data_IF_234084123596
#
_entry.id   IF_234084123596
#
_cell.length_a   1.000
_cell.length_b   1.000
_cell.length_c   1.000
_cell.angle_alpha   90.00
_cell.angle_beta   90.00
_cell.angle_gamma   90.00
#
_symmetry.space_group_name_H-M   'P 1'
#
loop_
_entity.id
_entity.type
_entity.pdbx_description
1 polymer ?
#
# COMPACT_ATOMS: atom_id res chain seq x y z
N UNK A 1 -8.60 -78.62 9.31
CA UNK A 1 -7.99 -77.50 8.71
C UNK A 1 -6.01 -77.87 9.45
N UNK A 2 -5.64 -78.20 8.63
CA UNK A 2 -4.10 -78.83 8.41
C UNK A 2 -3.37 -79.10 7.64
N UNK A 3 -4.01 -77.93 6.81
CA UNK A 3 -3.10 -78.20 5.27
C UNK A 3 -2.19 -76.70 5.32
N UNK A 4 -2.12 -75.37 5.87
CA UNK A 4 -1.43 -74.92 5.61
C UNK A 4 -0.38 -74.92 6.63
N UNK A 5 -0.06 -75.61 7.61
CA UNK A 5 1.26 -76.33 8.64
C UNK A 5 2.39 -76.55 7.88
N UNK A 6 2.27 -77.72 6.47
CA UNK A 6 3.43 -78.41 6.35
C UNK A 6 4.32 -77.54 4.79
N UNK A 7 3.97 -76.73 4.31
CA UNK A 7 4.75 -75.99 3.30
C UNK A 7 5.34 -74.66 4.14
N UNK A 8 5.64 -74.87 5.03
CA UNK A 8 7.05 -73.66 5.65
C UNK A 8 6.00 -72.11 6.25
N UNK A 9 6.41 -71.98 6.79
CA UNK A 9 5.96 -70.60 7.26
C UNK A 9 6.27 -69.37 6.28
N UNK A 10 5.22 -68.68 6.04
CA UNK A 10 5.44 -67.44 5.09
C UNK A 10 6.07 -66.79 5.78
N UNK A 11 7.05 -65.62 5.51
CA UNK A 11 8.06 -64.59 6.14
C UNK A 11 6.93 -63.48 6.59
N UNK A 12 6.25 -64.01 7.19
CA UNK A 12 5.29 -62.70 8.55
C UNK A 12 5.83 -62.90 9.27
N UNK A 13 7.42 -61.97 9.49
CA UNK A 13 7.39 -61.53 10.52
C UNK A 13 7.59 -60.37 11.48
N UNK A 14 6.43 -59.48 10.49
CA UNK A 14 5.94 -57.94 11.33
C UNK A 14 4.38 -57.73 10.37
N UNK A 15 3.63 -57.08 11.10
CA UNK A 15 1.96 -56.48 10.47
C UNK A 15 1.76 -55.51 9.51
N UNK A 16 3.17 -55.50 8.86
CA UNK A 16 3.28 -54.84 7.51
C UNK A 16 3.78 -55.17 6.48
N UNK A 17 4.29 -56.81 6.53
CA UNK A 17 4.84 -57.69 5.46
C UNK A 17 4.11 -58.25 4.47
N UNK A 18 2.12 -57.79 4.97
CA UNK A 18 1.79 -58.17 4.02
C UNK A 18 1.17 -57.17 2.92
N UNK A 19 1.92 -56.16 2.98
CA UNK A 19 1.68 -55.24 1.61
C UNK A 19 2.47 -55.33 0.52
N UNK A 20 3.59 -56.69 0.55
CA UNK A 20 4.47 -57.37 -0.58
C UNK A 20 3.48 -58.58 -0.82
N UNK A 21 2.11 -58.90 -0.72
CA UNK A 21 1.53 -59.56 -1.22
C UNK A 21 -0.14 -59.44 -2.05
N UNK A 22 0.25 -59.35 -3.40
CA UNK A 22 -0.60 -59.66 -4.38
C UNK A 22 -1.51 -61.37 -4.75
N UNK A 23 -2.36 -61.08 -5.53
CA UNK A 23 -3.04 -62.28 -5.79
C UNK A 23 -2.65 -62.71 -6.95
N UNK A 24 -1.38 -62.79 -7.31
CA UNK A 24 -1.08 -63.53 -8.30
C UNK A 24 0.06 -64.85 -7.20
N UNK A 25 0.84 -63.67 -5.81
CA UNK A 25 1.62 -64.61 -5.27
C UNK A 25 0.98 -65.46 -4.35
N UNK A 26 -0.33 -65.40 -4.03
CA UNK A 26 -1.39 -65.70 -3.24
C UNK A 26 -2.15 -66.94 -3.83
N UNK A 27 -2.22 -67.28 -5.61
CA UNK A 27 -2.80 -67.85 -6.74
C UNK A 27 -1.08 -69.49 -6.42
N UNK A 28 0.08 -68.91 -6.35
CA UNK A 28 0.95 -69.77 -6.26
C UNK A 28 0.66 -71.03 -5.01
N UNK A 29 0.37 -69.96 -4.02
CA UNK A 29 0.54 -70.82 -2.37
C UNK A 29 -0.69 -71.65 -2.42
N UNK A 30 -1.33 -71.82 -3.24
CA UNK A 30 -2.46 -72.94 -3.23
C UNK A 30 -4.12 -72.11 -2.75
N UNK A 31 -3.81 -70.42 -2.76
CA UNK A 31 -4.90 -69.60 -2.25
C UNK A 31 -6.70 -69.73 -2.63
N UNK A 32 -6.57 -70.89 -4.23
CA UNK A 32 -7.46 -70.14 -4.54
C UNK A 32 -8.58 -71.19 -3.73
N UNK A 33 -8.46 -71.89 -2.90
CA UNK A 33 -9.22 -72.96 -2.08
C UNK A 33 -9.52 -72.00 -1.46
N UNK A 34 -8.66 -71.70 -0.36
CA UNK A 34 -8.96 -70.66 0.82
C UNK A 34 -9.59 -69.54 0.77
N UNK A 35 -10.17 -68.92 -0.55
CA UNK A 35 -10.89 -67.56 -0.79
C UNK A 35 -12.23 -67.87 -1.07
N UNK A 36 -12.62 -69.32 -1.33
CA UNK A 36 -13.32 -69.67 -1.96
C UNK A 36 -14.99 -69.62 -1.02
N UNK A 37 -14.50 -69.53 0.30
CA UNK A 37 -16.10 -69.45 1.33
C UNK A 37 -14.85 -68.53 2.20
N UNK A 38 -14.40 -67.56 2.46
CA UNK A 38 -13.77 -66.61 3.28
C UNK A 38 -13.47 -64.98 2.93
N UNK A 39 -13.39 -64.31 3.41
CA UNK A 39 -12.75 -62.88 3.25
C UNK A 39 -11.59 -62.97 3.66
N UNK A 40 -10.12 -62.13 2.61
CA UNK A 40 -9.12 -62.22 2.91
C UNK A 40 -9.10 -61.37 4.36
N UNK A 41 -9.59 -60.59 4.84
CA UNK A 41 -9.63 -60.20 6.59
C UNK A 41 -9.94 -61.64 7.10
N UNK A 42 -10.70 -62.41 6.58
CA UNK A 42 -10.81 -63.36 7.50
C UNK A 42 -10.01 -64.65 7.41
N UNK A 43 -9.47 -64.92 6.28
CA UNK A 43 -7.96 -65.75 6.26
C UNK A 43 -7.17 -65.29 7.59
N UNK A 44 -6.81 -63.50 7.30
CA UNK A 44 -5.68 -63.17 8.33
C UNK A 44 -6.14 -63.10 9.55
N UNK A 45 -7.23 -62.72 9.56
CA UNK A 45 -7.92 -62.87 11.24
C UNK A 45 -7.86 -64.45 12.17
N UNK A 46 -8.13 -65.62 11.21
CA UNK A 46 -7.86 -66.62 11.36
C UNK A 46 -6.59 -67.10 11.46
N UNK A 47 -5.76 -66.89 10.65
CA UNK A 47 -4.63 -67.02 10.57
C UNK A 47 -3.15 -66.82 11.66
N UNK A 48 -3.60 -65.17 11.54
CA UNK A 48 -2.48 -64.34 12.77
C UNK A 48 -3.45 -63.80 13.32
N UNK A 49 -4.17 -64.44 14.60
CA UNK A 49 -5.08 -63.61 15.29
C UNK A 49 -3.89 -62.66 16.00
N UNK A 50 -3.29 -62.66 16.22
CA UNK A 50 -2.40 -61.85 17.11
C UNK A 50 -2.16 -60.03 16.70
N UNK A 51 -2.43 -60.18 15.43
CA UNK A 51 -2.63 -58.74 14.11
C UNK A 51 -3.65 -58.33 14.66
N UNK A 52 -3.86 -56.85 15.01
CA UNK A 52 -4.89 -56.05 15.20
C UNK A 52 -5.42 -55.50 13.54
N UNK A 53 -6.20 -55.98 13.20
CA UNK A 53 -6.63 -56.30 11.58
C UNK A 53 -7.91 -55.48 11.75
N UNK A 54 -8.68 -55.53 12.69
CA UNK A 54 -9.82 -54.63 12.85
C UNK A 54 -9.43 -52.73 12.33
N UNK A 55 -8.09 -52.54 13.25
CA UNK A 55 -7.89 -51.29 12.90
C UNK A 55 -7.51 -50.53 11.81
N UNK A 56 -7.16 -51.78 11.00
CA UNK A 56 -6.48 -51.70 9.51
C UNK A 56 -7.36 -51.50 8.39
N UNK A 57 -8.94 -52.03 8.67
CA UNK A 57 -10.20 -52.51 7.46
C UNK A 57 -11.39 -51.71 7.77
N UNK A 58 -11.25 -50.95 8.59
CA UNK A 58 -12.47 -49.62 8.76
C UNK A 58 -11.69 -48.75 7.79
N UNK A 59 -12.47 -48.84 6.82
CA UNK A 59 -12.10 -47.81 5.34
C UNK A 59 -12.66 -47.18 5.88
N UNK A 60 -12.45 -45.35 5.78
CA UNK A 60 -12.93 -44.24 6.22
C UNK A 60 -14.30 -44.35 5.39
N UNK A 61 -14.98 -43.64 6.06
CA UNK A 61 -15.91 -41.81 5.85
C UNK A 61 -14.50 -41.21 5.42
N UNK A 62 -14.35 -40.97 4.47
CA UNK A 62 -13.26 -39.67 4.23
C UNK A 62 -13.44 -38.48 5.43
N UNK A 63 -13.88 -38.65 6.17
CA UNK A 63 -14.18 -37.73 7.37
C UNK A 63 -12.98 -36.78 8.48
N UNK A 64 -11.45 -37.09 8.23
CA UNK A 64 -10.47 -36.95 8.76
C UNK A 64 -9.27 -36.61 7.45
N UNK A 65 -8.97 -35.61 7.81
CA UNK A 65 -7.49 -35.36 6.52
C UNK A 65 -6.61 -36.69 6.77
N UNK A 66 -6.19 -36.60 8.32
CA UNK A 66 -5.15 -37.94 8.46
C UNK A 66 -5.35 -38.95 7.25
N UNK A 67 -6.82 -39.53 7.22
CA UNK A 67 -6.98 -40.57 6.41
C UNK A 67 -6.69 -40.22 5.06
N UNK A 68 -7.09 -39.34 5.02
CA UNK A 68 -6.96 -38.92 3.31
C UNK A 68 -5.89 -38.70 2.79
N UNK A 69 -4.38 -38.32 3.64
CA UNK A 69 -2.48 -37.94 3.60
C UNK A 69 -3.00 -39.67 3.15
N UNK A 70 -2.99 -40.39 3.92
CA UNK A 70 -2.63 -42.07 3.88
C UNK A 70 -3.58 -41.96 2.71
N UNK A 71 -4.01 -42.28 2.42
CA UNK A 71 -4.76 -42.82 0.72
C UNK A 71 -3.85 -42.13 -0.02
N UNK A 72 -3.69 -40.76 -0.50
CA UNK A 72 -2.86 -40.02 -1.29
C UNK A 72 -1.86 -40.77 -1.24
N UNK A 73 -1.22 -40.76 -0.10
CA UNK A 73 0.55 -41.18 0.02
C UNK A 73 0.50 -42.95 -0.56
N UNK A 74 -0.30 -43.37 -0.05
CA UNK A 74 -0.11 -44.66 -0.73
C UNK A 74 -0.54 -44.89 -2.32
N UNK A 75 -1.43 -43.88 -2.69
CA UNK A 75 -1.73 -43.63 -4.25
C UNK A 75 -0.44 -43.10 -5.18
N UNK A 76 0.35 -42.25 -4.34
CA UNK A 76 1.20 -41.65 -4.93
C UNK A 76 2.78 -42.82 -5.15
N UNK A 77 2.68 -43.55 -3.63
CA UNK A 77 3.96 -44.55 -3.64
C UNK A 77 3.75 -45.70 -4.39
N UNK A 78 2.14 -46.10 -4.81
CA UNK A 78 1.75 -47.45 -5.61
C UNK A 78 2.28 -46.86 -6.78
N UNK A 79 1.01 -46.08 -7.48
CA UNK A 79 1.03 -45.70 -8.81
C UNK A 79 1.85 -44.64 -9.35
N UNK A 80 2.75 -44.09 -8.72
CA UNK A 80 3.54 -43.17 -9.10
C UNK A 80 5.20 -43.51 -8.54
N UNK A 81 5.50 -44.45 -9.17
CA UNK A 81 7.31 -44.78 -8.85
C UNK A 81 8.49 -43.91 -9.53
N UNK A 82 8.03 -43.05 -10.20
CA UNK A 82 8.54 -41.97 -10.59
C UNK A 82 8.73 -40.45 -9.54
N UNK A 83 7.55 -40.65 -8.41
CA UNK A 83 7.37 -39.17 -8.02
C UNK A 83 9.17 -39.41 -7.07
N UNK A 84 10.25 -38.97 -7.44
CA UNK A 84 11.40 -38.72 -6.69
C UNK A 84 11.50 -37.07 -6.28
N UNK A 85 11.05 -36.32 -6.84
CA UNK A 85 10.81 -34.63 -6.84
C UNK A 85 9.32 -34.26 -6.20
N UNK A 86 9.35 -32.73 -5.64
CA UNK A 86 8.28 -32.01 -5.73
C UNK A 86 7.59 -31.89 -6.63
N UNK A 87 8.29 -31.56 -7.84
CA UNK A 87 8.44 -31.20 -9.44
C UNK A 87 7.57 -32.13 -10.01
N UNK A 88 7.68 -33.75 -9.81
CA UNK A 88 6.94 -34.68 -10.19
C UNK A 88 5.39 -34.67 -9.69
N UNK A 89 4.65 -34.00 -8.93
CA UNK A 89 3.28 -33.85 -8.26
C UNK A 89 2.61 -33.02 -9.12
N UNK A 90 3.67 -32.33 -10.18
CA UNK A 90 2.36 -31.31 -10.90
C UNK A 90 2.71 -32.47 -12.30
N UNK A 91 3.20 -33.70 -12.67
CA UNK A 91 2.67 -34.08 -13.35
C UNK A 91 1.93 -35.53 -13.42
N UNK A 92 1.19 -35.43 -12.65
CA UNK A 92 -0.39 -36.13 -11.65
C UNK A 92 -1.12 -35.28 -12.35
N UNK A 93 -1.99 -36.01 -12.96
CA UNK A 93 -3.25 -35.44 -13.43
C UNK A 93 -4.26 -36.37 -12.92
N UNK A 94 -5.88 -35.91 -13.26
CA UNK A 94 -6.73 -36.69 -12.59
C UNK A 94 -6.88 -37.83 -13.12
N UNK A 95 -6.78 -37.84 -14.73
CA UNK A 95 -6.38 -39.23 -15.09
C UNK A 95 -6.32 -40.87 -14.17
N UNK A 96 -4.58 -40.15 -13.56
CA UNK A 96 -4.02 -40.98 -12.85
C UNK A 96 -4.31 -41.41 -11.48
N UNK A 97 -4.83 -40.08 -10.99
CA UNK A 97 -6.07 -40.85 -9.71
C UNK A 97 -6.93 -41.55 -9.95
N UNK A 98 -7.80 -41.28 -10.90
CA UNK A 98 -8.69 -42.29 -11.45
C UNK A 98 -7.89 -43.93 -11.70
N UNK A 99 -7.19 -43.96 -11.86
CA UNK A 99 -6.42 -45.05 -11.99
C UNK A 99 -6.54 -45.99 -11.02
N UNK A 100 -6.32 -45.49 -9.39
CA UNK A 100 -5.99 -45.81 -8.12
C UNK A 100 -7.46 -46.27 -7.96
N UNK A 101 -7.98 -47.48 -6.95
CA UNK A 101 -8.89 -48.03 -6.88
C UNK A 101 -9.66 -47.22 -5.47
N UNK A 102 -11.09 -46.20 -5.42
CA UNK A 102 -11.10 -44.53 -4.93
C UNK A 102 -10.89 -43.95 -5.46
N UNK A 103 -10.10 -43.58 -6.18
CA UNK A 103 -9.60 -42.40 -6.88
C UNK A 103 -10.69 -40.96 -7.57
N UNK A 104 -11.58 -42.32 -7.95
CA UNK A 104 -13.19 -41.40 -8.44
C UNK A 104 -13.79 -41.00 -7.25
N UNK A 105 -13.65 -41.78 -5.75
CA UNK A 105 -14.15 -41.21 -4.96
C UNK A 105 -13.76 -40.08 -4.62
N UNK A 106 -12.46 -39.88 -4.05
CA UNK A 106 -11.46 -39.10 -3.97
C UNK A 106 -11.88 -37.23 -4.40
N UNK A 107 -12.00 -37.63 -5.70
CA UNK A 107 -12.00 -36.60 -6.52
C UNK A 107 -13.47 -35.96 -6.40
N UNK A 108 -14.49 -36.95 -6.36
CA UNK A 108 -16.03 -36.51 -6.44
C UNK A 108 -16.33 -35.77 -5.05
N UNK A 109 -15.59 -36.35 -4.03
CA UNK A 109 -15.55 -35.19 -2.68
C UNK A 109 -15.02 -34.32 -2.73
N UNK A 110 -13.88 -33.72 -3.58
CA UNK A 110 -13.28 -32.41 -4.06
C UNK A 110 -13.37 -31.88 -5.42
N UNK A 111 -14.72 -31.49 -5.84
CA UNK A 111 -15.84 -31.20 -7.04
C UNK A 111 -14.59 -31.70 -8.34
N UNK A 112 -14.24 -32.95 -8.40
CA UNK A 112 -13.24 -33.53 -9.10
C UNK A 112 -12.39 -32.50 -9.84
N UNK A 113 -11.59 -31.95 -8.23
CA UNK A 113 -9.93 -30.82 -8.50
C UNK A 113 -9.27 -31.90 -8.26
N UNK A 114 -8.09 -32.25 -8.41
CA UNK A 114 -6.70 -32.47 -7.87
C UNK A 114 -6.49 -31.49 -6.94
N UNK A 115 -6.48 -30.50 -7.63
CA UNK A 115 -5.93 -28.93 -6.63
C UNK A 115 -6.61 -29.20 -5.47
N UNK A 116 -7.90 -29.56 -5.11
CA UNK A 116 -8.77 -29.39 -4.20
C UNK A 116 -8.24 -30.25 -3.29
N UNK A 117 -8.06 -31.76 -3.65
CA UNK A 117 -7.52 -32.97 -3.25
C UNK A 117 -6.55 -32.40 -2.35
N UNK A 118 -5.38 -31.76 -3.16
CA UNK A 118 -4.40 -31.49 -2.58
C UNK A 118 -4.17 -30.32 -1.85
N UNK A 119 -5.24 -29.30 -1.88
CA UNK A 119 -5.19 -28.46 -1.18
C UNK A 119 -5.52 -28.59 0.75
N UNK A 120 -6.61 -29.60 0.24
CA UNK A 120 -7.53 -30.34 1.97
C UNK A 120 -6.51 -30.67 2.48
N UNK A 121 -5.50 -32.04 1.48
CA UNK A 121 -4.89 -32.98 2.41
C UNK A 121 -3.64 -32.29 2.31
N UNK A 122 -2.56 -31.92 1.80
CA UNK A 122 -1.41 -31.24 1.74
C UNK A 122 -1.44 -29.21 1.77
N UNK A 123 -2.56 -28.25 2.56
CA UNK A 123 -2.19 -27.47 2.39
C UNK A 123 -0.85 -26.81 2.60
N UNK A 124 0.32 -27.21 3.09
CA UNK A 124 1.79 -26.91 3.23
C UNK A 124 2.39 -26.99 1.76
N UNK A 125 1.86 -27.78 0.72
CA UNK A 125 2.36 -27.77 -0.09
C UNK A 125 1.54 -26.85 -1.43
N UNK A 126 0.72 -26.00 -0.89
CA UNK A 126 -0.10 -25.52 -1.58
C UNK A 126 0.59 -24.14 -2.35
N UNK A 127 1.53 -23.74 -1.43
CA UNK A 127 2.58 -22.27 -2.11
C UNK A 127 3.21 -22.83 -3.84
N UNK A 128 3.02 -23.99 -4.05
CA UNK A 128 3.90 -24.38 -4.99
C UNK A 128 2.46 -24.91 -6.41
N UNK A 129 1.01 -24.53 -6.13
CA UNK A 129 -0.07 -25.23 -6.51
C UNK A 129 -0.48 -23.75 -7.34
N UNK A 130 -0.08 -23.29 -8.23
CA UNK A 130 -0.08 -21.99 -8.93
C UNK A 130 -1.62 -21.83 -9.50
N UNK A 131 -2.31 -21.55 -8.82
CA UNK A 131 -3.40 -20.56 -9.37
C UNK A 131 -4.63 -20.37 -7.96
N UNK A 132 -4.31 -19.47 -7.36
CA UNK A 132 -5.26 -18.82 -5.98
C UNK A 132 -6.41 -18.21 -6.49
N UNK A 133 -7.59 -18.82 -6.85
CA UNK A 133 -8.62 -17.98 -7.41
C UNK A 133 -9.53 -17.63 -5.88
N UNK A 134 -9.17 -17.83 -4.63
CA UNK A 134 -10.02 -17.47 -3.70
C UNK A 134 -9.77 -16.42 -3.07
N UNK A 135 -10.52 -15.29 -3.34
CA UNK A 135 -10.86 -13.58 -3.00
C UNK A 135 -10.21 -13.41 -1.85
N UNK A 136 -9.89 -14.37 -0.94
CA UNK A 136 -9.03 -14.10 0.64
C UNK A 136 -7.87 -14.32 0.72
N UNK A 137 -7.46 -15.21 -0.60
CA UNK A 137 -5.73 -15.11 0.21
C UNK A 137 -4.67 -13.98 -0.05
N UNK A 138 -5.08 -13.40 -1.89
CA UNK A 138 -4.28 -12.46 -1.96
C UNK A 138 -4.47 -10.92 -1.35
N UNK A 139 -5.46 -11.01 -0.32
CA UNK A 139 -5.98 -9.82 0.22
C UNK A 139 -5.13 -9.85 1.81
N UNK A 140 -4.80 -11.26 2.22
CA UNK A 140 -3.75 -11.87 3.70
C UNK A 140 -2.44 -10.71 3.68
N UNK A 141 -2.09 -9.86 4.28
CA UNK A 141 -0.77 -9.67 4.78
C UNK A 141 0.19 -11.07 5.17
N UNK A 142 0.04 -11.59 5.63
CA UNK A 142 1.00 -12.66 5.47
C UNK A 142 1.13 -13.51 4.12
N UNK A 143 0.20 -13.51 2.75
CA UNK A 143 0.81 -14.35 1.78
C UNK A 143 1.05 -12.71 1.11
N UNK A 144 1.08 -11.67 0.87
CA UNK A 144 1.68 -10.76 0.49
C UNK A 144 3.17 -10.86 0.54
N UNK A 145 3.31 -10.70 1.82
CA UNK A 145 4.69 -10.99 2.64
C UNK A 145 5.55 -11.90 2.21
N UNK A 146 4.64 -13.47 2.08
CA UNK A 146 5.60 -14.47 1.82
C UNK A 146 6.04 -14.15 0.53
N UNK A 147 5.39 -13.51 -0.52
CA UNK A 147 5.08 -13.47 -2.39
C UNK A 147 6.19 -12.35 -2.33
N UNK A 148 6.39 -11.53 -1.52
CA UNK A 148 8.04 -9.95 -1.53
C UNK A 148 8.90 -10.67 -1.07
N UNK A 149 8.97 -11.66 0.15
CA UNK A 149 9.85 -12.25 0.63
C UNK A 149 10.69 -13.09 -0.29
N UNK A 150 9.77 -13.64 -0.70
CA UNK A 150 10.20 -15.13 -1.75
C UNK A 150 11.01 -14.28 -3.28
N UNK A 151 10.14 -13.26 -3.45
CA UNK A 151 10.44 -13.06 -4.57
C UNK A 151 11.67 -11.69 -5.25
N UNK A 152 11.53 -10.78 -3.83
CA UNK A 152 12.67 -9.50 -3.47
C UNK A 152 13.44 -9.55 -2.01
N UNK A 153 13.24 -10.81 -1.27
CA UNK A 153 14.21 -10.77 -0.74
C UNK A 153 13.88 -10.02 0.98
N UNK A 154 13.48 -8.71 0.51
CA UNK A 154 13.11 -7.68 1.97
C UNK A 154 12.46 -6.36 1.06
N UNK A 155 11.33 -5.94 1.79
CA UNK A 155 10.49 -4.78 1.78
C UNK A 155 10.33 -4.08 3.29
N UNK A 156 11.61 -2.79 3.43
CA UNK A 156 11.23 -2.04 4.41
C UNK A 156 11.12 -0.94 4.47
N UNK A 157 11.51 -0.58 3.39
CA UNK A 157 11.46 1.29 3.40
C UNK A 157 10.69 1.08 2.12
N UNK A 158 10.12 2.59 1.81
CA UNK A 158 9.38 3.28 0.65
C UNK A 158 10.17 2.95 -0.29
N UNK A 159 11.49 3.01 -0.47
CA UNK A 159 12.33 2.99 -2.02
C UNK A 159 12.40 1.54 -2.22
N UNK A 160 12.01 0.55 -1.87
CA UNK A 160 11.77 -1.11 -2.09
C UNK A 160 10.39 -1.07 -2.70
N UNK A 161 9.41 -0.07 -2.03
CA UNK A 161 8.53 0.07 -3.33
C UNK A 161 8.60 0.09 -4.18
N UNK A 162 9.28 1.68 -4.50
CA UNK A 162 9.29 2.52 -5.18
C UNK A 162 9.59 1.58 -6.71
N UNK A 163 10.97 0.85 -6.47
CA UNK A 163 11.20 -0.19 -7.22
C UNK A 163 10.47 -1.37 -7.62
N UNK A 164 9.26 -1.60 -7.49
CA UNK A 164 8.08 -2.48 -8.22
C UNK A 164 7.17 -1.68 -9.20
N UNK A 165 7.40 -2.59 -10.23
CA UNK A 165 6.32 -1.88 -11.24
C UNK A 165 5.18 -3.18 -11.38
N UNK A 166 3.87 -2.69 -12.01
CA UNK A 166 2.84 -4.08 -12.20
C UNK A 166 3.42 -5.02 -13.10
N UNK A 167 4.25 -4.53 -14.18
CA UNK A 167 4.99 -4.90 -14.72
C UNK A 167 6.10 -6.09 -14.37
N UNK A 168 6.65 -5.73 -13.56
CA UNK A 168 7.79 -6.51 -12.84
C UNK A 168 6.96 -7.30 -12.08
N UNK A 169 6.01 -7.15 -11.18
CA UNK A 169 4.91 -7.91 -10.38
C UNK A 169 4.32 -8.89 -11.42
N UNK A 170 3.35 -8.80 -12.31
CA UNK A 170 3.04 -9.38 -13.65
C UNK A 170 3.42 -10.44 -13.98
N UNK A 171 4.78 -10.36 -14.33
CA UNK A 171 5.86 -11.50 -14.85
C UNK A 171 6.12 -12.70 -13.61
N UNK A 172 5.65 -12.60 -12.10
CA UNK A 172 6.22 -13.40 -11.23
C UNK A 172 5.49 -14.30 -11.12
N UNK A 173 5.11 -15.61 -10.55
CA UNK A 173 4.58 -16.84 -10.56
C UNK A 173 3.48 -16.41 -9.45
N UNK A 174 2.05 -15.77 -9.79
CA UNK A 174 1.04 -15.72 -9.12
C UNK A 174 1.13 -14.10 -9.02
N UNK A 175 2.00 -12.95 -9.50
CA UNK A 175 1.79 -11.85 -9.66
C UNK A 175 0.46 -11.47 -10.32
N UNK A 176 0.20 -11.53 -10.95
CA UNK A 176 -0.66 -11.23 -12.16
C UNK A 176 -1.91 -11.40 -11.60
N UNK A 177 -2.20 -12.72 -10.74
CA UNK A 177 -3.50 -12.81 -9.43
C UNK A 177 -3.58 -11.67 -8.49
N UNK A 178 -2.39 -11.81 -7.89
CA UNK A 178 -2.12 -10.45 -6.73
C UNK A 178 -2.65 -9.25 -7.03
N UNK A 179 -2.31 -8.46 -8.54
CA UNK A 179 -3.09 -7.65 -9.53
C UNK A 179 -3.96 -8.11 -9.46
N UNK A 180 -5.06 -8.35 -9.81
CA UNK A 180 -6.10 -8.68 -10.12
C UNK A 180 -7.12 -8.75 -8.93
N UNK A 181 -6.65 -9.20 -7.83
CA UNK A 181 -7.38 -8.92 -6.66
C UNK A 181 -6.95 -7.83 -5.62
N UNK A 182 -6.04 -6.87 -6.07
CA UNK A 182 -5.90 -5.70 -5.75
C UNK A 182 -5.74 -4.53 -7.18
N UNK A 183 -6.96 -4.62 -7.78
CA UNK A 183 -7.26 -3.52 -8.69
C UNK A 183 -6.20 -3.09 -9.72
N UNK A 184 -5.43 -4.11 -9.91
CA UNK A 184 -3.83 -4.08 -11.12
C UNK A 184 -3.37 -3.11 -10.42
N UNK A 185 -3.32 -2.72 -9.08
CA UNK A 185 -2.55 -1.65 -8.39
C UNK A 185 -1.40 -2.34 -7.39
N UNK A 186 -0.22 -2.30 -7.24
CA UNK A 186 0.74 -2.48 -6.12
C UNK A 186 0.30 -1.90 -5.05
N UNK A 187 0.12 -0.26 -5.28
CA UNK A 187 -0.58 0.45 -4.31
C UNK A 187 -1.93 0.07 -3.36
N UNK A 188 -2.34 -0.42 -4.13
CA UNK A 188 -3.75 -1.10 -3.67
C UNK A 188 -3.57 -2.07 -2.45
N UNK A 189 -2.43 -3.18 -3.09
CA UNK A 189 -2.06 -3.99 -1.47
C UNK A 189 -0.92 -3.32 -1.21
N UNK A 190 -0.30 -2.45 -1.49
CA UNK A 190 0.55 -2.02 -0.34
C UNK A 190 -0.12 -1.33 0.49
N UNK A 191 -1.12 -0.42 0.20
CA UNK A 191 -2.22 -0.09 1.37
C UNK A 191 -3.31 -1.01 2.36
N UNK A 192 -2.69 -2.13 1.78
CA UNK A 192 -3.81 -2.75 2.74
C UNK A 192 -2.69 -3.50 3.83
N UNK A 193 -1.29 -4.00 2.79
CA UNK A 193 -0.17 -4.52 3.47
C UNK A 193 0.76 -3.83 4.77
N UNK A 194 1.25 -2.82 3.61
CA UNK A 194 1.96 -1.87 4.45
C UNK A 194 1.48 0.03 4.30
N UNK A 195 0.89 -0.10 4.73
CA UNK A 195 -0.01 1.77 5.07
C UNK A 195 1.24 2.81 5.42
N UNK A 196 1.79 1.99 6.11
CA UNK A 196 3.05 2.66 6.82
C UNK A 196 4.10 3.02 6.10
N UNK A 197 4.28 2.62 4.63
CA UNK A 197 5.59 2.51 3.72
C UNK A 197 4.25 3.32 2.28
N UNK A 198 3.44 3.68 2.53
CA UNK A 198 3.15 4.39 1.45
C UNK A 198 3.22 5.42 1.63
N UNK A 199 4.18 6.80 0.81
CA UNK A 199 4.58 8.19 1.02
C UNK A 199 3.79 8.91 0.95
N UNK A 200 3.42 9.32 2.66
CA UNK A 200 2.32 10.33 2.80
C UNK A 200 2.67 11.61 1.95
N UNK A 201 3.71 11.60 0.92
CA UNK A 201 4.52 12.77 0.37
C UNK A 201 4.55 12.60 -1.19
N UNK A 202 3.11 13.26 -1.44
CA UNK A 202 2.48 13.86 -3.25
C UNK A 202 3.17 13.60 -4.31
N UNK A 203 4.81 12.72 -4.08
CA UNK A 203 5.14 12.63 -5.70
C UNK A 203 5.15 11.28 -6.69
N UNK A 204 3.80 10.04 -6.44
CA UNK A 204 3.49 9.89 -7.23
C UNK A 204 2.40 8.47 -6.63
N UNK A 205 0.94 9.92 -6.49
CA UNK A 205 -0.61 9.70 -6.23
C UNK A 205 -0.81 8.88 -7.28
N UNK A 206 -2.07 8.13 -7.01
CA UNK A 206 -2.88 7.61 -8.22
C UNK A 206 -3.87 8.61 -8.65
N UNK A 207 -4.09 8.07 -10.15
CA UNK A 207 -5.52 8.83 -10.69
C UNK A 207 -6.78 8.34 -9.89
N UNK A 208 -6.93 9.01 -9.26
CA UNK A 208 -8.27 9.35 -8.38
C UNK A 208 -8.07 9.74 -6.73
N UNK A 209 -6.88 9.72 -6.59
CA UNK A 209 -6.52 10.28 -5.06
C UNK A 209 -6.68 11.05 -4.67
N UNK A 210 -6.52 12.22 -5.41
CA UNK A 210 -7.14 13.96 -5.07
C UNK A 210 -8.59 13.90 -5.19
N UNK A 211 -9.28 12.48 -5.71
CA UNK A 211 -10.57 12.71 -5.55
C UNK A 211 -11.47 11.94 -4.52
N UNK A 212 -10.49 11.83 -3.18
CA UNK A 212 -11.11 11.41 -2.13
C UNK A 212 -10.73 11.97 -0.89
N UNK A 213 -11.94 12.94 -0.69
CA UNK A 213 -11.72 14.21 0.16
C UNK A 213 -11.43 13.49 1.83
N UNK A 214 -12.45 12.63 1.67
CA UNK A 214 -12.01 12.02 3.66
C UNK A 214 -10.93 11.42 3.60
N UNK A 215 -9.76 10.98 2.62
CA UNK A 215 -9.03 10.46 3.01
C UNK A 215 -7.42 11.06 2.21
N UNK A 216 -7.78 12.31 1.54
CA UNK A 216 -6.47 13.17 0.98
C UNK A 216 -5.94 14.12 2.46
N UNK A 217 -5.02 13.02 2.85
CA UNK A 217 -4.04 13.90 3.73
C UNK A 217 -3.41 14.97 3.55
N UNK A 218 -2.82 15.64 2.03
CA UNK A 218 -2.42 16.36 1.59
C UNK A 218 -3.17 17.25 1.13
N UNK A 219 -4.45 17.39 1.32
CA UNK A 219 -5.18 18.30 1.58
C UNK A 219 -5.36 19.17 3.16
N UNK A 220 -5.53 17.92 3.98
CA UNK A 220 -5.84 18.53 5.64
C UNK A 220 -4.06 19.14 5.69
N UNK A 221 -3.22 18.09 5.62
CA UNK A 221 -1.90 19.04 5.50
C UNK A 221 -1.63 20.53 4.78
N UNK A 222 -2.05 20.39 3.91
CA UNK A 222 -2.25 22.00 3.44
C UNK A 222 -3.13 23.17 4.14
N UNK A 223 -4.31 22.55 4.57
CA UNK A 223 -4.94 23.02 5.29
C UNK A 223 -4.75 23.88 6.53
N UNK A 224 -3.69 23.12 7.25
CA UNK A 224 -3.18 22.91 8.68
C UNK A 224 -2.13 23.88 8.40
N UNK A 225 -1.14 23.63 7.36
CA UNK A 225 -0.05 24.49 6.64
C UNK A 225 0.00 26.00 6.79
N UNK A 226 -0.69 26.20 6.00
CA UNK A 226 -1.45 27.42 5.39
C UNK A 226 -2.96 28.05 6.23
N UNK A 227 -2.83 27.59 7.29
CA UNK A 227 -3.93 27.98 8.10
C UNK A 227 -5.24 27.85 7.16
N UNK A 228 -5.76 27.11 6.34
CA UNK A 228 -6.94 27.52 5.82
C UNK A 228 -8.48 27.60 6.07
N UNK A 229 -8.59 28.75 6.31
CA UNK A 229 -10.16 28.28 7.56
C UNK A 229 -11.53 28.52 6.24
N UNK A 230 -11.64 29.12 5.21
CA UNK A 230 -12.37 29.70 4.78
C UNK A 230 -12.18 29.55 3.05
N UNK A 231 -12.63 29.70 1.83
CA UNK A 231 -12.81 29.86 0.32
C UNK A 231 -11.59 30.62 0.22
N UNK A 232 -11.87 32.10 0.71
CA UNK A 232 -11.05 33.05 -0.05
C UNK A 232 -9.44 32.55 0.42
N UNK A 233 -9.13 31.84 1.62
CA UNK A 233 -7.33 31.34 2.12
C UNK A 233 -7.01 30.20 0.65
N UNK A 234 -8.08 29.73 0.35
CA UNK A 234 -7.21 28.97 -0.99
C UNK A 234 -7.13 29.66 -2.06
N UNK A 235 -7.21 30.64 -2.24
CA UNK A 235 -6.60 31.85 -3.21
C UNK A 235 -5.54 32.71 -2.45
N UNK A 236 -5.31 32.35 -1.80
CA UNK A 236 -3.98 32.69 -1.18
C UNK A 236 -3.00 31.79 -1.15
N UNK A 237 -3.26 30.67 -1.86
CA UNK A 237 -2.02 29.43 -1.91
C UNK A 237 -1.52 29.90 -3.57
N UNK A 238 0.09 29.78 -3.13
CA UNK A 238 0.76 30.04 -4.76
C UNK A 238 0.77 28.95 -5.51
N UNK A 239 0.88 28.44 -6.91
CA UNK A 239 0.85 27.29 -7.60
C UNK A 239 2.16 26.15 -6.72
N UNK A 240 3.06 27.42 -6.43
CA UNK A 240 4.55 26.62 -5.78
C UNK A 240 4.29 25.87 -4.88
N UNK A 241 3.48 26.95 -3.25
CA UNK A 241 3.02 26.12 -2.60
C UNK A 241 2.12 24.92 -2.85
N UNK A 242 1.24 24.75 -3.71
CA UNK A 242 0.95 23.53 -4.08
C UNK A 242 1.69 22.15 -4.86
N UNK A 243 2.57 22.63 -5.25
CA UNK A 243 3.90 21.97 -5.48
C UNK A 243 4.73 21.36 -4.70
N UNK A 244 4.91 21.95 -3.55
CA UNK A 244 5.63 21.33 -2.89
C UNK A 244 5.05 20.66 -1.85
N UNK A 245 3.43 20.95 -1.77
CA UNK A 245 2.66 20.07 -0.87
C UNK A 245 2.41 18.81 -1.78
N UNK A 246 1.86 19.12 -2.93
CA UNK A 246 0.81 18.32 -3.64
C UNK A 246 1.78 17.56 -4.64
N UNK A 247 2.64 18.17 -5.33
CA UNK A 247 3.85 17.65 -6.08
C UNK A 247 3.48 17.95 -7.55
N UNK A 248 4.07 17.95 -8.35
CA UNK A 248 4.06 18.23 -9.78
C UNK A 248 3.20 18.16 -10.73
N UNK A 249 2.01 16.81 -10.08
CA UNK A 249 0.49 16.42 -10.75
C UNK A 249 -0.36 17.70 -10.73
N UNK A 250 -0.39 18.30 -9.98
CA UNK A 250 -1.40 19.18 -9.38
C UNK A 250 -0.95 20.52 -9.52
N UNK A 251 0.18 21.09 -9.73
CA UNK A 251 0.75 22.13 -9.76
C UNK A 251 0.32 23.20 -11.08
N UNK A 252 -0.72 22.76 -11.69
CA UNK A 252 -1.28 24.21 -12.53
C UNK A 252 -2.52 24.73 -11.99
N UNK A 253 -2.73 25.74 -12.70
CA UNK A 253 -3.93 26.81 -12.42
C UNK A 253 -5.42 25.72 -12.52
N UNK A 254 -5.66 25.16 -13.72
CA UNK A 254 -6.83 24.46 -14.27
C UNK A 254 -6.76 23.11 -13.63
N UNK A 255 -6.08 22.52 -12.91
CA UNK A 255 -5.80 21.30 -12.28
C UNK A 255 -6.19 21.92 -10.44
N UNK A 256 -5.58 22.90 -9.66
CA UNK A 256 -6.10 23.42 -8.70
C UNK A 256 -7.50 23.37 -8.58
N UNK A 257 -8.14 24.42 -9.66
CA UNK A 257 -9.77 24.75 -9.81
C UNK A 257 -10.69 23.48 -9.67
N UNK A 258 -9.98 22.86 -10.91
CA UNK A 258 -10.49 21.24 -10.96
C UNK A 258 -10.65 20.30 -9.39
N UNK A 259 -9.55 20.52 -8.88
CA UNK A 259 -9.63 19.85 -7.65
C UNK A 259 -10.27 20.54 -6.71
N UNK A 260 -10.51 21.65 -6.29
CA UNK A 260 -11.15 22.53 -5.97
C UNK A 260 -12.57 22.66 -6.05
N UNK A 261 -12.90 22.19 -7.16
CA UNK A 261 -14.33 22.35 -7.65
C UNK A 261 -14.70 20.85 -7.24
N UNK A 262 -14.18 19.79 -7.05
CA UNK A 262 -14.43 18.34 -6.58
C UNK A 262 -14.42 18.56 -5.04
N UNK A 263 -13.60 19.34 -4.55
CA UNK A 263 -13.93 19.18 -3.10
C UNK A 263 -14.83 20.15 -2.11
N UNK A 264 -14.81 21.01 -3.23
CA UNK A 264 -16.17 22.06 -2.84
C UNK A 264 -16.92 21.96 -3.99
N UNK A 265 -17.76 21.44 -4.12
CA UNK A 265 -18.78 21.34 -5.03
C UNK A 265 -19.76 22.98 -5.69
N UNK A 266 -20.34 23.23 -4.06
CA UNK A 266 -20.86 24.24 -4.01
C UNK A 266 -20.29 25.53 -4.26
N UNK A 267 -19.09 25.62 -4.22
CA UNK A 267 -18.40 26.76 -4.72
C UNK A 267 -18.01 27.44 -6.09
N UNK A 268 -18.38 28.36 -6.39
CA UNK A 268 -17.85 28.73 -7.34
C UNK A 268 -15.99 29.42 -7.27
N UNK A 269 -15.41 28.83 -8.13
CA UNK A 269 -13.93 28.84 -8.52
C UNK A 269 -13.78 29.08 -9.15
N UNK A 270 -12.52 30.42 -9.45
CA UNK A 270 -12.51 31.28 -10.81
C UNK A 270 -10.72 31.13 -11.13
N UNK A 271 -10.63 30.38 -11.96
CA UNK A 271 -9.39 30.05 -12.38
C UNK A 271 -8.56 31.34 -12.35
N UNK A 272 -9.16 32.61 -12.98
CA UNK A 272 -8.29 33.71 -12.74
C UNK A 272 -7.51 33.98 -11.54
N UNK A 273 -8.57 34.31 -10.77
CA UNK A 273 -8.01 33.73 -9.70
C UNK A 273 -6.94 33.14 -8.56
N UNK A 274 -6.51 32.26 -9.06
CA UNK A 274 -5.52 31.34 -9.60
C UNK A 274 -4.16 31.95 -10.07
N UNK A 275 -3.76 32.86 -10.31
CA UNK A 275 -2.41 33.75 -11.40
C UNK A 275 -1.26 33.50 -10.20
N UNK A 276 -0.32 33.45 -11.40
CA UNK A 276 1.31 33.15 -10.73
C UNK A 276 1.76 34.78 -10.57
N UNK A 277 0.74 35.73 -10.73
CA UNK A 277 1.22 36.96 -10.07
C UNK A 277 0.38 37.52 -9.15
N UNK A 278 -0.36 36.33 -8.13
CA UNK A 278 -0.77 36.24 -7.00
C UNK A 278 0.51 35.42 -5.74
N UNK A 279 1.54 35.90 -6.34
CA UNK A 279 2.97 35.33 -5.56
C UNK A 279 2.98 36.13 -4.66
N UNK A 280 2.59 37.60 -4.77
CA UNK A 280 2.24 38.88 -3.94
C UNK A 280 1.70 38.37 -2.59
N UNK A 281 0.36 38.19 -2.58
CA UNK A 281 -0.78 37.69 -1.57
C UNK A 281 -0.30 36.77 -1.29
N UNK A 282 0.08 35.54 -1.62
CA UNK A 282 0.35 34.40 -1.45
C UNK A 282 1.85 33.88 -0.13
N UNK A 283 2.42 35.24 -0.36
CA UNK A 283 3.83 35.28 0.07
C UNK A 283 3.63 36.61 1.27
N UNK A 284 2.54 37.74 1.39
CA UNK A 284 2.01 38.24 2.52
C UNK A 284 1.16 37.45 3.46
N UNK A 285 0.48 36.47 2.83
CA UNK A 285 -0.15 35.62 3.99
C UNK A 285 1.00 34.99 4.70
N UNK A 286 1.49 33.93 3.70
CA UNK A 286 2.96 33.11 4.22
C UNK A 286 3.81 34.00 5.47
N UNK A 287 4.07 35.19 4.85
CA UNK A 287 4.60 35.74 5.58
C UNK A 287 4.02 36.55 7.36
N UNK A 288 2.94 36.88 6.74
CA UNK A 288 1.73 36.83 8.39
C UNK A 288 1.89 35.39 8.99
N UNK A 289 1.40 34.47 8.67
CA UNK A 289 1.54 33.18 9.42
C UNK A 289 3.07 32.70 10.66
N UNK A 290 4.60 33.74 9.40
CA UNK A 290 5.75 33.34 10.08
C UNK A 290 5.69 34.30 11.17
N UNK A 291 5.47 35.53 10.97
CA UNK A 291 5.61 36.82 11.77
C UNK A 291 4.46 36.18 12.96
N UNK A 292 3.84 35.64 12.96
CA UNK A 292 2.88 34.69 14.35
C UNK A 292 3.73 33.92 15.13
N UNK A 293 4.69 33.09 14.54
CA UNK A 293 5.00 32.10 14.75
C UNK A 293 6.43 32.95 15.68
N UNK A 294 6.96 33.98 14.69
CA UNK A 294 8.43 34.53 15.46
C UNK A 294 8.11 35.62 16.65
N UNK A 295 6.37 36.37 16.60
CA UNK A 295 6.10 36.88 17.87
C UNK A 295 4.60 36.18 18.15
N UNK A 296 4.75 35.68 18.47
CA UNK A 296 3.45 34.59 19.66
C UNK A 296 3.16 35.39 20.79
N UNK A 297 3.12 36.48 21.31
CA UNK A 297 2.63 37.50 22.07
C UNK A 297 2.18 38.89 21.52
N UNK A 298 2.39 38.69 20.55
CA UNK A 298 2.29 40.18 19.85
C UNK A 298 1.12 40.23 19.09
N UNK A 299 0.57 41.42 18.78
CA UNK A 299 -0.97 41.44 18.21
C UNK A 299 -0.56 42.00 16.59
N UNK A 300 -0.84 41.14 15.26
CA UNK A 300 -0.80 41.42 14.27
C UNK A 300 -1.56 41.85 13.51
N UNK A 301 -1.84 43.07 13.21
CA UNK A 301 -2.78 43.35 11.92
C UNK A 301 -2.30 43.59 10.90
N UNK A 302 -3.07 42.29 9.86
CA UNK A 302 -2.59 42.45 8.60
C UNK A 302 -3.59 43.47 7.75
N UNK A 303 -2.81 43.92 6.22
CA UNK A 303 -3.82 45.31 5.40
C UNK A 303 -3.81 46.55 6.45
N UNK A 304 -3.26 47.16 7.32
CA UNK A 304 -3.34 47.98 8.22
C UNK A 304 -3.17 49.47 7.24
N UNK A 305 -4.66 49.76 7.72
CA UNK A 305 -5.21 50.96 7.15
C UNK A 305 -4.46 52.14 7.97
N UNK A 306 -4.08 53.52 7.56
CA UNK A 306 -3.64 54.55 8.12
C UNK A 306 -3.72 55.59 7.05
N UNK A 307 -4.34 56.94 8.13
CA UNK A 307 -4.76 57.82 7.59
C UNK A 307 -3.82 58.57 7.79
N UNK A 308 -3.29 59.67 7.04
CA UNK A 308 -2.46 60.73 7.48
C UNK A 308 -2.67 61.45 6.70
N UNK A 309 -3.21 62.95 6.70
CA UNK A 309 -3.60 63.87 6.04
C UNK A 309 -4.62 63.53 5.56
N UNK A 310 -4.42 64.05 4.10
CA UNK A 310 -5.68 63.39 3.28
C UNK A 310 -4.98 62.50 2.41
N UNK A 311 -4.34 61.88 2.58
CA UNK A 311 -3.81 60.29 2.20
C UNK A 311 -4.32 58.67 3.06
N UNK A 312 -4.42 58.11 2.06
CA UNK A 312 -4.76 56.55 3.02
C UNK A 312 -3.91 55.81 2.35
N UNK A 313 -3.20 55.11 3.55
CA UNK A 313 -1.66 54.43 3.04
C UNK A 313 -2.54 52.71 4.07
N UNK A 314 -2.02 52.18 3.19
CA UNK A 314 -2.02 50.52 3.39
C UNK A 314 -1.10 49.88 3.35
N UNK A 315 -0.72 49.29 5.16
CA UNK A 315 0.44 48.48 5.05
C UNK A 315 0.28 47.20 4.96
N UNK A 316 1.24 46.02 4.69
CA UNK A 316 1.07 44.81 4.93
C UNK A 316 0.93 44.29 6.20
N UNK A 317 1.79 44.58 7.04
CA UNK A 317 1.72 43.99 8.69
C UNK A 317 1.66 45.73 9.59
N UNK A 318 1.14 45.76 10.70
CA UNK A 318 1.80 46.09 11.85
C UNK A 318 1.59 46.10 13.30
N UNK A 319 2.18 45.70 13.54
CA UNK A 319 2.60 45.10 15.34
C UNK A 319 2.46 45.98 16.49
N UNK A 320 1.71 46.63 16.93
CA UNK A 320 1.67 48.09 17.50
C UNK A 320 2.32 48.11 18.76
N UNK A 321 2.35 46.66 19.93
CA UNK A 321 3.30 46.63 20.80
C UNK A 321 4.99 46.76 20.63
N UNK A 322 4.95 46.85 19.18
CA UNK A 322 7.00 46.94 18.52
C UNK A 322 6.87 48.39 18.18
N UNK A 323 5.74 49.19 18.07
CA UNK A 323 5.68 50.39 17.07
C UNK A 323 6.38 49.87 15.59
N UNK A 324 5.87 48.23 14.85
CA UNK A 324 6.41 47.80 13.94
C UNK A 324 5.73 47.99 12.51
N UNK A 325 6.09 48.27 11.67
CA UNK A 325 5.48 48.30 10.30
C UNK A 325 6.73 47.14 9.33
N UNK A 326 5.71 46.27 8.62
CA UNK A 326 6.51 45.30 7.92
C UNK A 326 5.75 45.21 6.32
N UNK A 327 6.53 45.23 5.84
CA UNK A 327 5.97 45.64 3.78
C UNK A 327 6.36 44.08 3.07
N UNK A 328 5.84 43.85 2.67
CA UNK A 328 6.39 42.53 1.72
C UNK A 328 6.45 43.34 0.56
N UNK A 329 7.78 43.49 -0.89
CA UNK A 329 8.32 44.17 -1.40
C UNK A 329 8.18 43.57 -3.15
N UNK A 330 7.24 43.20 -3.64
CA UNK A 330 7.08 42.36 -5.08
C UNK A 330 8.13 42.97 -5.79
N UNK A 331 8.40 42.25 -6.90
CA UNK A 331 9.34 42.38 -7.88
C UNK A 331 9.59 44.02 -8.68
N UNK A 332 8.48 44.66 -8.92
CA UNK A 332 7.65 45.83 -9.39
C UNK A 332 8.83 46.75 -8.81
N UNK A 333 8.78 46.54 -6.95
CA UNK A 333 9.91 47.69 -6.14
C UNK A 333 11.38 47.94 -6.56
N UNK A 334 12.28 46.82 -7.83
CA UNK A 334 13.40 46.84 -8.40
C UNK A 334 13.41 46.75 -9.45
N UNK A 335 12.11 46.41 -10.33
CA UNK A 335 12.53 46.61 -11.61
C UNK A 335 11.21 47.45 -12.13
N UNK A 336 11.25 47.64 -13.52
CA UNK A 336 10.17 48.36 -14.55
C UNK A 336 10.25 47.11 -15.20
N UNK A 337 8.58 47.05 -14.67
CA UNK A 337 7.89 45.90 -15.13
C UNK A 337 6.49 46.85 -15.78
N UNK A 338 6.83 46.68 -17.55
CA UNK A 338 5.73 47.44 -18.58
C UNK A 338 4.01 47.27 -17.94
N UNK A 339 3.73 46.42 -17.00
CA UNK A 339 2.28 46.36 -16.36
C UNK A 339 1.74 47.20 -15.26
N UNK A 340 3.50 47.55 -14.57
CA UNK A 340 3.00 48.76 -13.28
C UNK A 340 3.33 50.21 -13.46
N UNK A 341 3.44 50.89 -12.63
CA UNK A 341 3.98 51.99 -12.37
C UNK A 341 4.78 52.21 -12.40
N UNK A 342 5.93 53.23 -13.01
CA UNK A 342 7.17 53.28 -13.26
C UNK A 342 8.17 53.03 -11.76
N UNK A 343 9.12 52.58 -11.48
CA UNK A 343 10.17 52.01 -10.86
C UNK A 343 10.01 53.18 -9.97
N UNK A 344 10.61 54.25 -10.26
CA UNK A 344 10.72 55.73 -9.85
C UNK A 344 9.51 56.06 -9.02
N UNK A 345 8.32 56.04 -9.38
CA UNK A 345 7.01 55.86 -8.53
C UNK A 345 6.56 55.62 -7.41
N UNK A 346 7.02 53.82 -7.79
CA UNK A 346 6.86 53.18 -6.52
C UNK A 346 8.11 53.33 -5.40
N UNK A 347 9.28 53.67 -5.75
CA UNK A 347 10.75 53.91 -4.92
C UNK A 347 10.36 55.41 -3.84
N UNK A 348 9.69 56.16 -4.74
CA UNK A 348 9.10 57.72 -4.49
C UNK A 348 7.89 57.02 -3.40
N UNK A 349 6.74 56.98 -3.44
CA UNK A 349 5.47 55.57 -2.36
C UNK A 349 6.84 55.23 -1.37
N UNK A 350 7.30 54.24 -1.11
CA UNK A 350 8.25 53.35 -0.58
C UNK A 350 8.88 54.29 0.43
N UNK A 351 9.89 55.29 -0.11
CA UNK A 351 10.47 56.49 0.52
C UNK A 351 9.52 57.08 1.43
N UNK A 352 8.02 57.84 0.57
CA UNK A 352 7.36 58.49 1.63
C UNK A 352 6.97 57.93 2.70
N UNK A 353 5.91 56.66 2.81
CA UNK A 353 5.89 55.44 3.55
C UNK A 353 7.12 55.26 4.86
N UNK A 354 8.08 55.00 4.17
CA UNK A 354 9.20 55.13 5.36
C UNK A 354 9.35 56.63 6.16
N UNK A 355 9.12 57.44 5.25
CA UNK A 355 9.61 59.32 5.98
C UNK A 355 8.58 59.13 7.15
N UNK A 356 7.16 58.81 6.49
CA UNK A 356 6.16 58.78 7.44
C UNK A 356 5.95 58.09 8.92
N UNK A 357 6.50 56.60 8.57
CA UNK A 357 6.80 55.82 9.79
C UNK A 357 7.74 56.83 10.73
N UNK A 358 8.74 56.65 9.94
CA UNK A 358 9.74 57.53 10.71
C UNK A 358 9.31 58.47 11.70
N UNK A 359 8.65 59.54 11.24
CA UNK A 359 7.83 60.53 11.74
C UNK A 359 7.16 60.49 12.85
N UNK A 360 6.24 59.23 12.59
CA UNK A 360 5.53 58.82 13.63
C UNK A 360 5.87 58.03 15.02
N UNK A 361 7.38 57.80 14.71
CA UNK A 361 8.52 56.90 15.71
C UNK A 361 7.68 55.36 15.53
N UNK A 362 7.35 55.16 14.28
CA UNK A 362 7.15 53.62 13.64
C UNK A 362 8.51 53.05 12.98
N UNK A 363 9.37 51.89 13.14
CA UNK A 363 9.98 51.05 12.33
C UNK A 363 9.17 50.36 11.44
N UNK A 364 9.75 50.82 9.94
CA UNK A 364 9.36 50.04 9.35
C UNK A 364 10.17 49.36 7.92
N UNK A 365 10.28 48.05 7.94
CA UNK A 365 11.12 46.70 7.74
C UNK A 365 10.47 46.32 6.18
N UNK A 366 11.37 46.11 4.92
CA UNK A 366 10.48 45.84 3.98
C UNK A 366 11.65 43.98 4.10
N UNK A 367 10.42 43.00 3.43
CA UNK A 367 10.81 42.49 3.17
C UNK A 367 10.74 41.44 1.40
N UNK A 368 12.06 41.52 0.68
CA UNK A 368 12.04 41.64 -0.80
C UNK A 368 11.17 40.35 -1.54
N UNK A 369 10.73 40.24 -2.50
CA UNK A 369 10.49 39.20 -3.35
C UNK A 369 11.29 38.22 -3.48
N UNK A 370 12.54 38.05 -3.51
CA UNK A 370 13.50 37.00 -2.96
C UNK A 370 14.10 36.64 -1.82
N UNK A 371 12.97 37.04 -0.84
CA UNK A 371 13.32 36.02 -0.01
C UNK A 371 12.34 34.78 -0.13
N UNK A 372 12.88 33.96 0.40
CA UNK A 372 13.15 32.56 0.30
C UNK A 372 12.11 31.58 0.82
N UNK A 373 10.98 32.27 1.61
CA UNK A 373 10.57 31.65 2.46
C UNK A 373 10.87 30.68 3.57
N UNK A 374 11.88 31.07 3.53
CA UNK A 374 12.73 30.48 5.43
C UNK A 374 12.51 31.23 6.24
N UNK A 375 11.97 30.16 7.15
CA UNK A 375 11.97 31.23 8.61
C UNK A 375 13.43 31.57 9.33
N UNK A 376 14.68 31.12 8.89
CA UNK A 376 16.30 31.65 9.49
C UNK A 376 16.07 33.06 8.43
N UNK A 377 15.85 33.08 7.26
CA UNK A 377 16.55 34.24 6.42
C UNK A 377 15.14 35.12 7.40
N UNK A 378 13.73 35.15 7.26
CA UNK A 378 13.20 36.01 7.54
C UNK A 378 13.32 36.80 9.18
N UNK A 379 14.19 35.77 9.94
CA UNK A 379 14.37 36.30 11.34
C UNK A 379 15.96 37.25 11.42
N UNK A 380 16.66 37.08 10.37
CA UNK A 380 18.15 37.91 9.88
C UNK A 380 17.61 38.58 9.14
N UNK A 381 16.51 38.96 8.31
CA UNK A 381 16.20 40.26 7.86
C UNK A 381 15.68 41.21 9.22
N UNK A 382 15.08 40.88 10.35
CA UNK A 382 14.50 41.49 11.36
C UNK A 382 15.42 41.68 11.98
N UNK A 383 16.15 41.02 12.43
CA UNK A 383 17.22 41.67 13.32
C UNK A 383 17.97 42.53 12.95
N UNK A 384 18.26 42.10 11.23
CA UNK A 384 19.22 43.58 10.94
C UNK A 384 18.61 45.14 10.79
N UNK A 385 17.41 44.88 10.64
CA UNK A 385 16.97 46.30 10.67
C UNK A 385 16.62 46.08 12.18
N UNK A 386 16.22 45.72 12.95
CA UNK A 386 15.77 46.35 14.24
C UNK A 386 17.44 46.74 15.07
N UNK A 387 18.41 46.07 15.07
CA UNK A 387 19.60 46.62 15.72
C UNK A 387 20.10 47.58 14.47
N UNK A 388 19.84 47.81 13.54
CA UNK A 388 20.23 49.33 12.84
C UNK A 388 19.36 50.63 13.16
N UNK A 389 18.66 50.36 13.82
CA UNK A 389 17.66 51.43 14.63
C UNK A 389 17.72 51.35 16.21
N UNK A 390 18.85 51.02 16.63
CA UNK A 390 19.38 51.32 18.14
C UNK A 390 20.44 52.29 17.87
#
# INVERSE_FOLDING_TARGET
>A
MEYISQSGPLPLMRQFDWVQFDFELLKEFHGRVLLKDSSFLELFQTNFPEFFWEKIWKFPTFSSVDKKRIFIDDCIFNLFKFVKTQQNLFEIESRDILKHPKGGTILGVNNNSLQAVFNEIYPELYVLFGSVSSDGYWRNRIAIDKFLLKFFNYIETQQHFNNLSTELISKLPGGSTILKHNNGSIQSFCKITYPELIPQNGKNVTRGYWMDEKNNFEIHKMMKCYEIRSKEDWYKISIDQFYETSGKRVSSKKRITKLLHYWYPDEEWKDTRFSEKINKKSRQRYLGLMLRDIFPTEVIFEEYVCKYLQTTLVFDFYIPGMGLVIEYQGEQHYYDILKWSPLQDQQKRDKGKKELCTSQGLKMIFVPYWWDNSLAELKRILNNELQNNK
#
